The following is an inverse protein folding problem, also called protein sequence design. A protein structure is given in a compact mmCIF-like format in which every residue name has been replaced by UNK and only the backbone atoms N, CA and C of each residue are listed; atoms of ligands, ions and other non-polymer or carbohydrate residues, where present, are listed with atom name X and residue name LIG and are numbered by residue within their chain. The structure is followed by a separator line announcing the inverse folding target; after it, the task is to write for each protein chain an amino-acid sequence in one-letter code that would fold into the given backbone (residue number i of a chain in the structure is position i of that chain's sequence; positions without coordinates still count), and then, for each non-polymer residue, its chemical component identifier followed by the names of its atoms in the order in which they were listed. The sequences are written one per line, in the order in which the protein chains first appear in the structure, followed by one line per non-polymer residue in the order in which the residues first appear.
data_IF_011327204163
#
_entry.id   IF_011327204163
#
_cell.length_a   1.000
_cell.length_b   1.000
_cell.length_c   1.000
_cell.angle_alpha   90.00
_cell.angle_beta   90.00
_cell.angle_gamma   90.00
#
_symmetry.space_group_name_H-M   'P 1'
#
loop_
_entity.id
_entity.type
_entity.pdbx_description
1 polymer ?
#
# COMPACT_ATOMS: atom_id res chain seq x y z
N UNK A 1 -1.14 26.14 -15.99
CA UNK A 1 -2.03 25.28 -16.62
C UNK A 1 -2.94 25.34 -16.63
N UNK A 2 -3.66 25.75 -17.39
CA UNK A 2 -6.02 26.49 -17.46
C UNK A 2 -6.12 25.16 -17.51
N UNK A 3 -6.03 24.19 -18.21
CA UNK A 3 -6.81 22.95 -18.44
C UNK A 3 -7.53 21.90 -17.56
N UNK A 4 -6.81 22.14 -16.01
CA UNK A 4 -7.39 21.21 -15.14
C UNK A 4 -8.02 21.39 -14.20
N UNK A 5 -8.31 22.75 -14.37
CA UNK A 5 -9.50 23.43 -13.40
C UNK A 5 -10.65 22.60 -13.30
N UNK A 6 -11.58 22.75 -14.72
CA UNK A 6 -12.57 21.41 -14.73
C UNK A 6 -12.55 19.82 -13.82
N UNK A 7 -11.48 19.22 -14.02
CA UNK A 7 -11.04 18.39 -13.55
C UNK A 7 -11.36 18.55 -11.54
N UNK A 8 -10.53 19.46 -11.06
CA UNK A 8 -10.87 19.51 -9.65
C UNK A 8 -11.90 20.00 -9.63
N UNK A 9 -12.53 20.99 -9.68
CA UNK A 9 -13.86 20.93 -9.72
C UNK A 9 -15.15 19.86 -9.85
N UNK A 10 -14.80 19.01 -10.54
CA UNK A 10 -15.60 17.77 -11.00
C UNK A 10 -15.37 16.84 -9.97
N UNK A 11 -13.79 17.05 -9.71
CA UNK A 11 -13.76 16.29 -8.51
C UNK A 11 -14.40 16.74 -6.80
N UNK A 12 -14.34 17.77 -6.88
CA UNK A 12 -14.73 18.59 -5.43
C UNK A 12 -16.50 18.24 -5.63
N UNK A 13 -16.83 18.87 -6.51
CA UNK A 13 -18.40 18.26 -6.94
C UNK A 13 -18.79 16.94 -6.59
N UNK A 14 -18.03 15.79 -6.78
CA UNK A 14 -18.38 14.66 -7.09
C UNK A 14 -17.75 13.99 -5.40
N UNK A 15 -17.21 14.70 -4.80
CA UNK A 15 -16.95 14.62 -3.13
C UNK A 15 -18.57 14.80 -2.62
N UNK A 16 -19.37 15.45 -3.31
CA UNK A 16 -20.11 16.04 -2.44
C UNK A 16 -21.49 15.02 -3.06
N UNK A 17 -21.41 14.52 -4.22
CA UNK A 17 -22.32 13.38 -4.37
C UNK A 17 -21.94 11.60 -4.01
N UNK A 18 -23.13 11.27 -3.44
CA UNK A 18 -23.39 10.03 -3.36
C UNK A 18 -23.31 9.13 -4.61
N UNK A 19 -22.34 8.51 -4.81
CA UNK A 19 -22.29 7.10 -6.26
C UNK A 19 -23.29 7.60 -7.11
N UNK A 20 -23.14 8.35 -8.25
CA UNK A 20 -23.85 8.42 -9.61
C UNK A 20 -22.87 7.50 -10.75
N UNK A 21 -23.76 6.70 -11.21
CA UNK A 21 -23.10 5.46 -11.45
C UNK A 21 -23.08 5.94 -13.07
N UNK A 22 -21.74 5.41 -13.94
CA UNK A 22 -21.53 6.33 -15.33
C UNK A 22 -22.73 5.21 -16.32
N UNK A 23 -22.69 6.36 -17.62
CA UNK A 23 -23.46 5.38 -18.77
C UNK A 23 -23.35 4.45 -19.34
N UNK A 24 -21.90 3.91 -19.54
CA UNK A 24 -21.47 3.29 -20.26
C UNK A 24 -20.83 2.06 -19.51
N UNK A 25 -21.62 1.28 -18.48
CA UNK A 25 -21.31 -0.03 -18.15
C UNK A 25 -20.11 -0.07 -17.65
N UNK A 26 -19.07 0.81 -17.88
CA UNK A 26 -17.66 0.72 -17.02
C UNK A 26 -18.17 1.69 -15.55
N UNK A 27 -17.99 0.96 -14.77
CA UNK A 27 -17.93 1.56 -12.86
C UNK A 27 -16.74 2.48 -13.12
N UNK A 28 -16.40 3.39 -13.29
CA UNK A 28 -15.62 4.30 -12.86
C UNK A 28 -15.55 4.71 -11.54
N UNK A 29 -14.52 4.47 -10.52
CA UNK A 29 -14.26 4.32 -9.05
C UNK A 29 -13.53 5.88 -9.27
N UNK A 30 -14.30 7.07 -8.78
CA UNK A 30 -13.64 8.24 -8.44
C UNK A 30 -13.77 7.88 -6.98
N UNK A 31 -12.09 8.65 -6.88
CA UNK A 31 -11.16 8.63 -5.61
C UNK A 31 -10.87 9.87 -5.62
N UNK A 32 -11.61 10.66 -4.61
CA UNK A 32 -11.76 12.47 -4.40
C UNK A 32 -10.77 12.45 -3.24
N UNK A 33 -9.65 13.38 -3.35
CA UNK A 33 -8.48 13.38 -2.48
C UNK A 33 -8.73 15.13 -2.23
N UNK A 34 -8.93 15.46 -0.81
CA UNK A 34 -9.62 17.02 -0.29
C UNK A 34 -7.89 17.18 -0.18
N UNK A 35 -7.14 17.98 -0.17
CA UNK A 35 -6.04 18.69 -0.19
C UNK A 35 -5.75 18.88 0.93
N UNK A 36 -6.24 20.08 1.22
CA UNK A 36 -6.76 20.67 2.47
C UNK A 36 -6.31 19.72 4.18
N UNK A 37 -7.41 18.74 4.09
CA UNK A 37 -7.33 18.20 5.20
C UNK A 37 -6.39 17.28 5.05
N UNK A 38 -5.77 16.80 4.07
CA UNK A 38 -4.08 16.17 4.04
C UNK A 38 -3.20 16.78 4.20
N UNK A 39 -2.93 17.70 3.59
CA UNK A 39 -1.70 18.75 4.32
C UNK A 39 -1.86 19.10 5.47
N UNK A 40 -3.05 19.77 5.85
CA UNK A 40 -3.30 19.88 7.82
C UNK A 40 -2.76 19.00 8.48
N UNK A 41 -2.98 17.58 8.33
CA UNK A 41 -2.66 16.64 8.80
C UNK A 41 -1.46 15.87 8.38
N UNK A 42 -0.71 16.32 7.65
CA UNK A 42 0.78 16.15 7.29
C UNK A 42 1.59 17.03 8.43
N UNK A 43 1.34 18.22 8.00
CA UNK A 43 1.32 19.11 9.05
C UNK A 43 1.54 18.87 10.61
N UNK A 44 0.54 18.51 11.02
CA UNK A 44 0.81 18.12 12.54
C UNK A 44 1.40 16.88 12.87
N UNK A 45 1.38 16.41 11.76
CA UNK A 45 2.45 14.76 11.99
C UNK A 45 3.72 15.36 12.25
N UNK A 46 4.27 16.83 11.16
CA UNK A 46 6.14 16.74 10.91
C UNK A 46 6.06 17.86 12.68
N UNK A 47 5.19 18.74 13.03
CA UNK A 47 5.38 19.19 14.15
C UNK A 47 5.94 18.68 15.13
N UNK A 48 4.95 17.12 15.27
CA UNK A 48 5.16 16.48 16.31
C UNK A 48 6.46 15.55 16.17
N UNK A 49 7.13 14.95 14.90
CA UNK A 49 8.06 14.58 14.21
C UNK A 49 8.81 15.08 13.11
N UNK A 50 9.94 16.47 13.47
CA UNK A 50 10.41 17.31 12.32
C UNK A 50 11.20 16.40 11.49
N UNK A 51 11.85 15.09 11.61
CA UNK A 51 12.57 14.25 10.65
C UNK A 51 11.40 13.52 10.12
N UNK A 52 10.07 13.45 10.22
CA UNK A 52 8.76 13.30 9.61
C UNK A 52 8.78 13.87 8.01
N UNK A 53 8.73 14.90 7.78
CA UNK A 53 9.01 16.03 6.88
C UNK A 53 9.45 15.48 5.61
N UNK A 54 10.86 15.07 5.94
CA UNK A 54 11.77 15.00 5.27
C UNK A 54 11.31 13.92 4.05
N UNK A 55 10.86 12.62 4.83
CA UNK A 55 10.83 11.08 4.38
C UNK A 55 9.28 11.49 3.77
N UNK A 56 8.32 12.50 4.20
CA UNK A 56 7.11 12.70 3.71
C UNK A 56 6.88 13.20 2.32
N UNK A 57 8.42 14.05 2.39
CA UNK A 57 8.85 14.66 1.32
C UNK A 57 9.70 13.84 -0.27
N UNK A 58 9.91 13.13 0.46
CA UNK A 58 10.79 11.75 -0.41
C UNK A 58 9.69 10.42 -1.15
N UNK A 59 8.64 10.54 -0.54
CA UNK A 59 7.19 9.85 -0.98
C UNK A 59 6.48 11.07 -1.76
N UNK A 60 6.59 12.28 -1.66
CA UNK A 60 5.97 12.87 -2.68
C UNK A 60 6.65 13.31 -4.12
N UNK A 61 8.32 13.44 -3.79
CA UNK A 61 8.52 13.12 -5.49
C UNK A 61 8.40 11.92 -5.83
N UNK A 62 8.73 12.06 -7.56
CA UNK A 62 8.42 11.30 -8.43
C UNK A 62 9.70 10.57 -8.55
N UNK A 63 11.13 10.69 -8.28
CA UNK A 63 12.47 9.82 -7.87
C UNK A 63 12.18 9.56 -6.59
N UNK A 64 12.39 8.26 -6.90
CA UNK A 64 12.60 7.24 -5.34
C UNK A 64 12.01 6.06 -5.29
N UNK A 65 11.34 5.92 -3.87
CA UNK A 65 10.78 4.82 -4.03
C UNK A 65 8.95 5.24 -3.75
N UNK A 66 8.56 4.20 -4.52
CA UNK A 66 6.99 4.22 -4.81
C UNK A 66 6.61 3.04 -4.40
N UNK A 67 4.85 3.02 -4.08
CA UNK A 67 3.96 2.16 -3.46
C UNK A 67 3.81 1.61 -4.40
N UNK A 68 4.03 -0.12 -4.89
CA UNK A 68 3.26 -0.82 -5.83
C UNK A 68 2.49 -2.33 -5.39
N UNK A 69 1.48 -2.59 -5.73
CA UNK A 69 0.58 -3.37 -5.56
C UNK A 69 0.96 -4.54 -6.40
N UNK A 70 1.14 -5.74 -5.69
CA UNK A 70 1.28 -7.28 -6.75
C UNK A 70 1.09 -8.47 -6.28
N UNK A 71 0.27 -9.63 -6.62
CA UNK A 71 -0.06 -10.82 -6.43
C UNK A 71 1.19 -11.55 -6.67
N UNK A 72 1.67 -12.24 -5.56
CA UNK A 72 3.08 -13.07 -5.29
C UNK A 72 2.79 -14.86 -5.49
N UNK A 73 2.45 -15.36 -6.16
CA UNK A 73 2.04 -16.67 -6.31
C UNK A 73 2.76 -17.32 -5.61
N UNK A 74 4.06 -17.73 -5.83
CA UNK A 74 5.55 -18.11 -4.99
C UNK A 74 5.05 -18.00 -3.04
N UNK A 75 4.38 -16.52 -2.81
CA UNK A 75 4.31 -16.21 -1.46
C UNK A 75 3.40 -16.89 -0.66
N UNK A 76 2.01 -17.28 -1.44
CA UNK A 76 1.11 -18.34 -0.88
C UNK A 76 1.42 -18.88 -0.21
N UNK A 77 0.36 -18.95 1.00
CA UNK A 77 1.03 -19.74 2.42
C UNK A 77 2.26 -19.44 3.20
N UNK A 78 3.14 -18.56 2.72
CA UNK A 78 3.93 -17.67 3.70
C UNK A 78 3.64 -16.99 4.39
N UNK A 79 3.66 -16.86 5.70
CA UNK A 79 3.75 -15.87 6.70
C UNK A 79 3.83 -14.02 6.02
N UNK A 80 3.24 -13.22 6.53
CA UNK A 80 3.97 -11.70 5.95
C UNK A 80 5.28 -11.61 6.94
N UNK A 81 5.51 -11.98 8.02
CA UNK A 81 6.80 -12.04 8.50
C UNK A 81 8.21 -12.85 7.46
N UNK A 82 7.80 -13.63 7.22
CA UNK A 82 8.70 -14.53 5.93
C UNK A 82 9.30 -13.89 4.61
N UNK A 83 7.97 -13.16 4.10
CA UNK A 83 7.73 -12.42 3.01
C UNK A 83 8.80 -11.27 3.30
N UNK A 84 8.43 -10.48 4.77
CA UNK A 84 9.64 -9.12 4.41
C UNK A 84 10.81 -9.50 4.37
N UNK A 85 11.42 -10.75 4.48
CA UNK A 85 13.03 -11.28 4.40
C UNK A 85 13.43 -11.81 3.36
N UNK A 86 12.13 -11.75 2.10
CA UNK A 86 12.71 -12.37 0.88
C UNK A 86 12.88 -11.31 -0.41
N UNK A 87 12.86 -9.95 0.14
CA UNK A 87 12.87 -9.20 -0.92
C UNK A 87 14.31 -8.37 -0.92
N UNK A 88 15.10 -8.54 -2.09
CA UNK A 88 16.50 -7.62 -1.96
C UNK A 88 16.24 -6.13 -2.27
N UNK A 89 15.25 -6.00 -3.14
CA UNK A 89 15.06 -5.04 -3.95
C UNK A 89 13.84 -4.00 -3.15
N UNK A 90 13.42 -4.57 -2.06
CA UNK A 90 12.10 -3.99 -2.06
C UNK A 90 11.53 -4.33 -0.47
N UNK A 91 10.73 -3.27 0.20
CA UNK A 91 10.53 -3.33 1.72
C UNK A 91 8.89 -3.53 1.60
N UNK A 92 8.29 -5.30 1.55
CA UNK A 92 6.83 -5.00 1.74
C UNK A 92 6.70 -4.04 3.22
N UNK A 93 5.50 -3.98 3.51
CA UNK A 93 4.67 -2.80 4.43
C UNK A 93 3.32 -3.19 4.58
N UNK A 94 2.87 -4.24 3.81
CA UNK A 94 1.01 -4.64 3.78
C UNK A 94 0.69 -5.44 3.00
N UNK A 95 -0.58 -5.91 3.14
CA UNK A 95 -1.21 -6.55 2.30
C UNK A 95 -2.75 -5.60 2.04
N UNK A 96 -2.89 -6.08 0.51
CA UNK A 96 -4.70 -5.91 0.21
C UNK A 96 -4.91 -7.18 0.28
N UNK A 97 -5.59 -7.47 1.13
CA UNK A 97 -6.62 -9.03 1.05
C UNK A 97 -7.34 -9.19 0.01
N UNK A 98 -7.68 -10.37 -0.62
CA UNK A 98 -8.44 -10.37 -1.77
C UNK A 98 -9.57 -9.93 -1.29
N UNK A 99 -10.94 -9.64 -2.34
CA UNK A 99 -11.93 -9.32 -1.94
C UNK A 99 -13.13 -10.69 -1.46
N UNK A 100 -13.87 -10.48 -0.14
CA UNK A 100 -14.25 -11.18 0.33
C UNK A 100 -15.52 -11.33 -0.64
N UNK A 101 -16.74 -12.20 -1.09
CA UNK A 101 -17.26 -12.51 -2.32
C UNK A 101 -18.76 -11.22 -1.91
N UNK A 102 -18.86 -10.85 -0.51
CA UNK A 102 -19.50 -9.44 -0.13
C UNK A 102 -19.10 -8.33 -0.46
N UNK A 103 -17.82 -8.15 -0.45
CA UNK A 103 -16.91 -6.72 -0.62
C UNK A 103 -16.29 -6.81 -2.03
N UNK A 104 -16.82 -5.37 -2.31
CA UNK A 104 -16.54 -5.02 -3.91
C UNK A 104 -15.17 -4.58 -3.58
N UNK A 105 -14.23 -3.90 -2.62
CA UNK A 105 -12.48 -4.08 -2.43
C UNK A 105 -12.08 -4.12 -1.48
N UNK A 106 -10.99 -5.21 -1.60
CA UNK A 106 -10.60 -5.75 -0.54
C UNK A 106 -9.93 -5.07 0.08
N UNK A 107 -10.03 -5.03 1.55
CA UNK A 107 -9.59 -4.62 2.63
C UNK A 107 -7.69 -4.46 2.37
N UNK A 108 -6.84 -2.98 2.65
CA UNK A 108 -5.92 -3.01 3.02
C UNK A 108 -5.40 -2.66 4.15
N UNK A 109 -4.31 -3.85 4.53
CA UNK A 109 -3.64 -3.76 5.79
C UNK A 109 -2.31 -3.27 5.77
N UNK A 110 -1.77 -2.48 6.63
CA UNK A 110 -0.46 -1.84 6.07
C UNK A 110 -0.09 -2.30 7.57
N UNK A 111 1.54 -2.49 8.18
CA UNK A 111 1.59 -3.26 9.19
C UNK A 111 0.89 -4.62 9.76
N UNK A 112 0.63 -5.47 8.74
CA UNK A 112 0.11 -6.65 9.42
C UNK A 112 0.75 -7.60 10.29
N UNK A 113 -0.12 -8.26 11.29
CA UNK A 113 1.13 -9.51 12.01
C UNK A 113 1.69 -9.88 11.15
N UNK A 114 2.82 -10.40 11.50
CA UNK A 114 3.84 -11.08 11.29
C UNK A 114 3.49 -12.79 10.94
N UNK A 115 2.62 -13.03 11.65
CA UNK A 115 1.70 -14.31 11.36
C UNK A 115 0.54 -14.62 10.15
N UNK A 116 0.30 -13.19 9.52
CA UNK A 116 -0.47 -13.12 8.63
C UNK A 116 -0.13 -14.11 7.63
N UNK A 117 -1.34 -14.87 7.14
CA UNK A 117 -0.98 -16.06 5.89
C UNK A 117 -1.18 -15.16 4.71
N UNK A 118 0.01 -15.36 3.54
CA UNK A 118 -0.89 -14.34 2.38
C UNK A 118 -1.18 -16.01 1.40
N UNK A 119 -3.04 -15.55 1.41
CA UNK A 119 -3.72 -16.72 0.60
C UNK A 119 -4.00 -16.01 -1.00
N UNK A 120 -4.35 -16.44 -2.04
CA UNK A 120 -4.70 -16.77 -3.53
C UNK A 120 -5.21 -15.41 -3.27
N UNK A 121 -5.01 -14.38 -4.35
CA UNK A 121 -5.74 -13.12 -4.88
C UNK A 121 -5.01 -12.46 -3.71
N UNK A 122 -4.26 -12.25 -2.37
CA UNK A 122 -3.90 -11.49 -1.91
C UNK A 122 -2.42 -10.41 -2.31
N UNK A 123 -2.55 -9.21 -2.63
CA UNK A 123 -1.28 -8.75 -2.50
C UNK A 123 -0.13 -8.04 -2.18
N UNK A 124 0.90 -7.98 -2.27
CA UNK A 124 1.39 -7.49 -0.99
C UNK A 124 1.43 -5.84 -1.70
N UNK A 125 1.70 -4.87 -0.52
CA UNK A 125 2.12 -3.56 -0.56
C UNK A 125 3.63 -3.49 -0.37
N UNK A 126 4.16 -2.96 -1.42
CA UNK A 126 6.24 -3.24 -1.43
C UNK A 126 6.23 -1.83 -1.86
N UNK A 127 6.95 -0.78 -1.35
CA UNK A 127 8.04 0.05 -1.55
C UNK A 127 9.33 -0.48 -2.43
N UNK A 128 9.57 0.32 -3.35
CA UNK A 128 10.28 -0.17 -4.43
C UNK A 128 10.70 1.02 -5.37
N UNK A 129 12.15 0.74 -6.03
CA UNK A 129 12.27 1.92 -7.30
C UNK A 129 11.66 1.49 -8.80
N UNK A 130 11.08 0.95 -8.61
CA UNK A 130 10.11 0.58 -9.98
C UNK A 130 9.28 -1.00 -10.28
N UNK A 131 8.13 -0.41 -10.41
CA UNK A 131 7.52 -2.10 -10.78
C UNK A 131 8.22 -3.79 -11.24
N UNK A 132 9.34 -3.12 -12.01
CA UNK A 132 10.18 -4.19 -12.65
C UNK A 132 11.30 -4.73 -11.79
N UNK A 133 11.73 -3.91 -10.99
CA UNK A 133 13.20 -3.96 -9.64
C UNK A 133 13.29 -4.86 -9.13
N UNK A 134 11.60 -5.17 -8.79
CA UNK A 134 11.67 -6.41 -7.65
C UNK A 134 10.95 -7.58 -7.47
N UNK A 135 11.36 -9.01 -6.89
CA UNK A 135 10.63 -9.74 -6.97
C UNK A 135 11.49 -10.71 -5.50
N UNK A 136 10.59 -11.62 -5.07
CA UNK A 136 11.39 -12.07 -3.94
C UNK A 136 11.96 -13.63 -4.25
N UNK A 137 12.99 -13.67 -3.47
CA UNK A 137 14.10 -14.58 -3.72
C UNK A 137 13.37 -16.22 -3.84
N UNK A 138 14.11 -16.85 -4.72
CA UNK A 138 13.75 -18.12 -4.67
C UNK A 138 14.61 -18.94 -3.46
N UNK A 139 13.83 -19.38 -2.68
CA UNK A 139 14.17 -20.48 -1.42
C UNK A 139 14.39 -19.30 -0.08
N UNK A 140 14.05 -20.06 0.89
CA UNK A 140 14.00 -20.16 2.22
C UNK A 140 15.31 -20.42 3.22
N UNK A 141 16.21 -19.67 2.75
CA UNK A 141 17.47 -19.89 3.32
C UNK A 141 17.50 -18.85 4.54
N UNK A 142 16.16 -18.83 5.49
CA UNK A 142 15.78 -18.09 6.69
C UNK A 142 17.03 -17.94 7.35
N UNK A 143 18.48 -17.23 7.67
CA UNK A 143 18.97 -16.97 9.39
C UNK A 143 18.48 -17.81 9.97
N UNK A 144 18.62 -18.68 10.86
CA UNK A 144 18.67 -19.73 12.04
C UNK A 144 18.21 -18.68 12.88
N UNK A 145 18.66 -17.66 12.80
CA UNK A 145 18.48 -16.05 13.95
C UNK A 145 16.72 -15.32 13.78
N UNK A 146 16.13 -15.57 12.69
CA UNK A 146 15.28 -14.68 12.46
C UNK A 146 14.13 -15.49 12.64
N UNK A 147 14.20 -17.49 12.73
CA UNK A 147 13.25 -18.23 13.00
C UNK A 147 12.87 -18.47 14.70
N UNK A 148 13.96 -17.67 15.08
CA UNK A 148 14.03 -18.07 16.63
C UNK A 148 12.98 -16.89 17.25
N UNK A 149 13.18 -15.91 16.62
CA UNK A 149 12.27 -14.25 16.76
C UNK A 149 11.13 -14.52 16.79
N UNK A 150 10.36 -14.89 15.61
CA UNK A 150 9.48 -15.25 15.05
C UNK A 150 8.39 -15.68 16.00
N UNK A 151 8.89 -16.83 16.33
CA UNK A 151 8.40 -18.10 17.58
C UNK A 151 8.56 -17.53 18.57
N UNK A 152 8.91 -15.91 19.91
CA UNK A 152 9.13 -15.53 20.67
C UNK A 152 8.31 -13.74 20.49
N UNK A 153 6.92 -14.25 20.16
CA UNK A 153 6.26 -13.00 20.82
C UNK A 153 5.95 -13.16 22.51
N UNK A 154 6.37 -11.75 23.05
CA UNK A 154 6.29 -11.74 24.39
C UNK A 154 4.72 -11.45 24.93
N UNK A 155 4.70 -11.46 26.07
CA UNK A 155 3.50 -11.67 26.79
C UNK A 155 2.68 -10.71 26.83
#
# INVERSE_FOLDING_TARGET
DKDNLPLVSRALETIRMKRKPSRDGGVHQVIPVVPYDIVGQMMVQCCRQPGLAEILLAFLDFGGQELYLREWVQLQGKTFGQAMYLFDHAIPIGVKVAAAPDSRNGTVMLNPPDDYVLSAGDRLICLAADVNSYRPRKGLELPKSVLSAAAAAPP
#
